data_IF_632420329800
#
_entry.id   IF_632420329800
#
_cell.length_a   1.000
_cell.length_b   1.000
_cell.length_c   1.000
_cell.angle_alpha   90.00
_cell.angle_beta   90.00
_cell.angle_gamma   90.00
#
_symmetry.space_group_name_H-M   'P 1'
#
loop_
_entity.id
_entity.type
_entity.pdbx_description
1 polymer ?
#
# COMPACT_ATOMS: atom_id res chain seq x y z
N UNK A 1 3.06 -0.47 22.24
CA UNK A 1 2.35 1.00 21.42
C UNK A 1 1.37 0.62 20.67
N UNK A 2 0.04 0.28 20.73
CA UNK A 2 -0.49 0.63 20.22
C UNK A 2 -0.82 2.16 19.46
N UNK A 3 -0.48 1.97 17.98
CA UNK A 3 -0.72 3.16 17.28
C UNK A 3 -1.64 3.77 17.07
N UNK A 4 -2.35 4.59 17.55
CA UNK A 4 -4.20 5.49 17.89
C UNK A 4 -4.55 5.01 16.22
N UNK A 5 -6.11 3.96 16.43
CA UNK A 5 -6.02 3.65 15.10
C UNK A 5 -6.81 4.75 14.63
N UNK A 6 -6.95 6.00 14.70
CA UNK A 6 -6.94 7.24 13.91
C UNK A 6 -5.28 7.83 13.38
N UNK A 7 -4.25 7.70 13.73
CA UNK A 7 -3.33 8.39 13.16
C UNK A 7 -2.58 7.23 12.28
N UNK A 8 -3.33 5.74 12.43
CA UNK A 8 -3.09 4.98 11.41
C UNK A 8 -3.63 5.00 10.32
N UNK A 9 -5.00 5.14 10.13
CA UNK A 9 -6.11 5.87 9.41
C UNK A 9 -5.55 7.09 8.36
N UNK A 10 -4.99 7.77 9.47
CA UNK A 10 -4.63 9.53 8.30
C UNK A 10 -3.17 8.92 7.62
N UNK A 11 -2.57 8.43 8.33
CA UNK A 11 -1.16 7.85 7.40
C UNK A 11 -1.02 6.85 6.56
N UNK A 12 -1.90 6.28 6.80
CA UNK A 12 -2.84 4.73 5.39
C UNK A 12 -3.20 5.84 4.33
N UNK A 13 -4.25 6.77 4.49
CA UNK A 13 -4.92 7.73 3.77
C UNK A 13 -3.70 8.30 2.51
N UNK A 14 -2.73 9.01 3.31
CA UNK A 14 -1.91 9.86 2.80
C UNK A 14 -1.00 8.89 1.87
N UNK A 15 -0.68 7.40 2.23
CA UNK A 15 0.17 7.19 1.70
C UNK A 15 -0.40 6.33 0.04
N UNK A 16 -1.54 5.93 0.30
CA UNK A 16 -2.45 5.48 -0.41
C UNK A 16 -3.01 7.12 -1.85
N UNK A 17 -2.83 8.41 -1.08
CA UNK A 17 -2.63 9.27 -2.17
C UNK A 17 -1.19 9.04 -3.30
N UNK A 18 -0.33 8.80 -2.08
CA UNK A 18 1.16 8.78 -2.67
C UNK A 18 1.18 7.48 -3.69
N UNK A 19 0.84 6.74 -3.42
CA UNK A 19 0.57 5.12 -4.61
C UNK A 19 0.37 5.63 -5.96
N UNK A 20 -1.57 6.37 -5.99
CA UNK A 20 -2.15 7.10 -7.06
C UNK A 20 -0.81 7.99 -7.50
N UNK A 21 -0.49 8.51 -7.01
CA UNK A 21 0.71 9.61 -7.63
C UNK A 21 1.88 8.49 -8.45
N UNK A 22 2.54 7.77 -7.45
CA UNK A 22 3.79 6.93 -8.39
C UNK A 22 2.55 6.00 -9.54
N UNK A 23 1.94 5.35 -9.37
CA UNK A 23 0.78 4.90 -10.79
C UNK A 23 0.81 5.86 -11.55
N UNK A 24 0.38 6.38 -11.66
CA UNK A 24 0.19 7.81 -12.69
C UNK A 24 1.85 8.05 -13.20
N UNK A 25 2.56 8.12 -12.84
CA UNK A 25 3.76 8.66 -13.37
C UNK A 25 4.57 7.31 -14.01
N UNK A 26 4.43 6.11 -13.12
CA UNK A 26 4.93 4.45 -13.97
C UNK A 26 4.35 4.76 -14.77
N UNK A 27 2.74 4.93 -15.31
CA UNK A 27 2.03 5.05 -16.78
C UNK A 27 2.32 5.91 -17.92
N UNK A 28 2.87 6.76 -17.24
CA UNK A 28 3.31 8.18 -18.04
C UNK A 28 4.79 7.89 -18.42
N UNK A 29 5.48 7.33 -17.38
CA UNK A 29 6.60 6.68 -18.08
C UNK A 29 6.68 5.09 -19.12
N UNK A 30 5.55 4.49 -19.20
CA UNK A 30 5.50 3.10 -19.74
C UNK A 30 6.67 2.36 -19.01
N UNK A 31 6.87 2.68 -17.70
CA UNK A 31 7.19 1.83 -16.82
C UNK A 31 6.40 0.37 -16.28
N UNK A 32 6.35 -0.98 -16.03
CA UNK A 32 6.38 -1.85 -15.36
C UNK A 32 6.37 -2.28 -14.00
N UNK A 33 5.83 -2.05 -12.73
CA UNK A 33 5.90 -2.37 -11.41
C UNK A 33 5.26 -3.94 -11.14
N UNK A 34 6.20 -4.43 -10.49
CA UNK A 34 6.08 -5.98 -9.75
C UNK A 34 6.51 -5.88 -8.47
N UNK A 35 5.18 -5.85 -7.34
CA UNK A 35 5.56 -5.57 -5.54
C UNK A 35 4.96 -7.95 -5.80
N UNK A 36 6.19 -8.43 -4.76
CA UNK A 36 6.58 -9.31 -4.42
C UNK A 36 5.70 -9.37 -3.06
N UNK A 37 5.14 -10.31 -2.17
CA UNK A 37 4.44 -10.26 -0.49
C UNK A 37 4.84 -11.88 -0.33
N UNK A 38 6.16 -12.12 0.61
CA UNK A 38 6.60 -12.63 1.03
C UNK A 38 6.03 -13.25 2.69
N UNK A 39 5.64 -14.04 3.23
CA UNK A 39 5.77 -14.52 4.48
C UNK A 39 5.22 -15.85 4.91
N UNK A 40 5.17 -15.93 6.16
CA UNK A 40 4.60 -16.97 7.14
C UNK A 40 2.91 -17.04 6.95
N UNK A 41 2.01 -18.25 6.91
CA UNK A 41 0.78 -18.58 7.01
C UNK A 41 0.59 -17.19 8.13
N UNK A 42 -0.54 -16.85 7.64
CA UNK A 42 -1.24 -16.17 8.69
C UNK A 42 -0.46 -14.61 9.04
N UNK A 43 0.68 -14.23 8.31
CA UNK A 43 1.57 -12.97 8.39
C UNK A 43 0.66 -11.80 8.16
N UNK A 44 -0.68 -11.88 7.82
CA UNK A 44 -1.23 -10.45 6.99
C UNK A 44 -0.79 -10.12 5.61
N UNK A 45 -0.49 -11.07 5.02
CA UNK A 45 -0.02 -10.24 3.62
C UNK A 45 -1.41 -10.15 2.76
N UNK A 46 -2.50 -10.63 2.88
CA UNK A 46 -3.88 -10.81 2.02
C UNK A 46 -4.27 -9.05 2.72
N UNK A 47 -4.15 -8.73 3.77
CA UNK A 47 -4.68 -7.57 4.15
C UNK A 47 -3.51 -6.34 3.80
N UNK A 48 -2.63 -6.36 3.73
CA UNK A 48 -1.20 -5.60 3.21
C UNK A 48 -1.97 -5.34 2.05
N UNK A 49 -1.93 -6.60 0.90
CA UNK A 49 -2.60 -5.99 -0.71
C UNK A 49 -4.08 -5.59 -0.53
N UNK A 50 -5.05 -5.58 0.16
CA UNK A 50 -5.94 -5.16 0.11
C UNK A 50 -5.83 -3.98 0.47
N UNK A 51 -5.11 -2.77 1.17
CA UNK A 51 -4.80 -1.41 1.53
C UNK A 51 -4.55 -1.29 0.43
N UNK A 52 -2.96 -1.90 -0.33
CA UNK A 52 -3.21 -1.37 -1.97
C UNK A 52 -3.71 -0.93 -2.87
N UNK A 53 -4.79 -1.78 -2.97
CA UNK A 53 -5.98 -2.32 -3.40
C UNK A 53 -7.20 -1.16 -3.64
N UNK A 54 -7.39 -0.97 -2.27
CA UNK A 54 -8.33 -0.26 -1.91
C UNK A 54 -8.11 1.19 -2.11
#
# INVERSE_FOLDING_TARGET
MAKDDKDYKAVLERLQVALVQTQAWTIDKGRRTLIVFEGRDSAGKDGAIKRLTE
#
